data_IF_432853777599
#
_entry.id   IF_432853777599
#
_cell.length_a   1.000
_cell.length_b   1.000
_cell.length_c   1.000
_cell.angle_alpha   90.00
_cell.angle_beta   90.00
_cell.angle_gamma   90.00
#
_symmetry.space_group_name_H-M   'P 1'
#
loop_
_entity.id
_entity.type
_entity.pdbx_description
1 polymer ?
#
# COMPACT_ATOMS: atom_id res chain seq x y z
N UNK A 1 65.99 -21.59 -60.60
CA UNK A 1 64.66 -21.57 -61.10
C UNK A 1 63.90 -21.04 -59.76
N UNK A 2 63.77 -19.98 -59.69
CA UNK A 2 63.47 -18.38 -58.53
C UNK A 2 61.96 -19.04 -58.19
N UNK A 3 61.16 -19.96 -57.69
CA UNK A 3 59.43 -19.66 -57.54
C UNK A 3 58.84 -18.07 -57.71
N UNK A 4 58.08 -17.75 -58.53
CA UNK A 4 57.74 -16.82 -59.09
C UNK A 4 56.30 -16.56 -57.78
N UNK A 5 55.88 -17.34 -56.56
CA UNK A 5 54.85 -17.41 -55.98
C UNK A 5 55.05 -17.22 -55.02
N UNK A 6 56.51 -16.67 -53.93
CA UNK A 6 56.52 -16.98 -52.57
C UNK A 6 56.62 -15.57 -51.85
N UNK A 7 56.77 -14.90 -52.79
CA UNK A 7 56.92 -13.17 -52.33
C UNK A 7 55.80 -12.10 -52.30
N UNK A 8 54.20 -12.98 -52.15
CA UNK A 8 53.06 -11.85 -51.79
C UNK A 8 53.82 -11.16 -50.58
N UNK A 9 53.34 -9.60 -50.82
CA UNK A 9 53.65 -8.34 -49.46
C UNK A 9 52.16 -9.26 -48.44
N UNK A 10 52.80 -9.96 -47.60
CA UNK A 10 51.62 -9.80 -46.21
C UNK A 10 51.45 -8.22 -45.73
N UNK A 11 49.89 -8.21 -46.56
CA UNK A 11 48.88 -7.00 -46.24
C UNK A 11 49.16 -6.29 -44.78
N UNK A 12 49.79 -5.83 -44.33
CA UNK A 12 50.02 -4.94 -43.18
C UNK A 12 48.60 -5.17 -42.86
N UNK A 13 48.94 -5.95 -41.55
CA UNK A 13 47.63 -6.29 -40.69
C UNK A 13 47.05 -4.35 -39.77
N UNK A 14 46.05 -4.61 -40.66
CA UNK A 14 45.36 -2.58 -40.47
C UNK A 14 44.94 -2.89 -39.00
N UNK A 15 45.60 -2.26 -38.09
CA UNK A 15 44.62 -1.93 -36.71
C UNK A 15 43.03 -1.59 -36.38
N UNK A 16 42.72 -3.32 -36.67
CA UNK A 16 41.40 -3.54 -35.73
C UNK A 16 40.97 -2.16 -35.28
N UNK A 17 39.59 -1.75 -35.73
CA UNK A 17 39.30 -0.72 -34.86
C UNK A 17 38.53 -1.23 -33.52
N UNK A 18 39.21 -0.70 -32.24
CA UNK A 18 38.57 -1.16 -30.84
C UNK A 18 37.09 -1.38 -30.69
N UNK A 19 37.30 -2.92 -30.04
CA UNK A 19 35.41 -3.74 -29.79
C UNK A 19 35.18 -3.30 -28.46
N UNK A 20 35.12 -1.12 -28.59
CA UNK A 20 34.63 -0.57 -27.31
C UNK A 20 32.83 -1.06 -27.00
N UNK A 21 32.19 -1.66 -28.64
CA UNK A 21 30.35 -2.18 -28.61
C UNK A 21 29.93 -2.36 -27.03
N UNK A 22 30.32 -3.85 -26.41
CA UNK A 22 29.88 -3.90 -25.60
C UNK A 22 30.03 -3.22 -24.19
N UNK A 23 30.90 -2.50 -24.15
CA UNK A 23 31.04 -1.57 -22.85
C UNK A 23 30.16 -0.32 -22.94
N UNK A 24 30.33 0.05 -24.11
CA UNK A 24 29.00 1.40 -23.68
C UNK A 24 27.49 0.58 -24.03
N UNK A 25 27.60 -0.31 -24.42
CA UNK A 25 25.78 -1.08 -24.32
C UNK A 25 25.68 -1.49 -23.15
N UNK A 26 26.55 -1.94 -22.30
CA UNK A 26 26.27 -2.28 -20.71
C UNK A 26 26.39 -1.47 -19.54
N UNK A 27 26.77 -0.04 -20.09
CA UNK A 27 26.89 0.89 -19.15
C UNK A 27 25.36 1.79 -19.16
N UNK A 28 24.41 1.97 -20.97
CA UNK A 28 23.43 2.01 -21.24
C UNK A 28 22.16 1.54 -20.44
N UNK A 29 22.43 0.07 -20.43
CA UNK A 29 21.04 -0.86 -19.62
C UNK A 29 21.57 -0.98 -18.20
N UNK A 30 22.82 -0.39 -17.97
CA UNK A 30 22.83 -0.78 -16.57
C UNK A 30 22.03 0.43 -15.61
N UNK A 31 22.45 1.60 -16.18
CA UNK A 31 21.42 2.94 -16.14
C UNK A 31 20.18 3.35 -16.14
N UNK A 32 19.73 2.37 -17.56
CA UNK A 32 18.08 2.07 -17.26
C UNK A 32 17.80 1.43 -16.41
N UNK A 33 18.14 0.06 -16.32
CA UNK A 33 17.69 -0.69 -14.94
C UNK A 33 17.83 -0.39 -13.91
N UNK A 34 18.71 0.76 -13.17
CA UNK A 34 18.48 1.25 -12.28
C UNK A 34 17.27 2.32 -12.38
N UNK A 35 17.50 2.85 -13.09
CA UNK A 35 16.07 3.71 -13.25
C UNK A 35 14.97 2.94 -13.12
N UNK A 36 14.79 2.22 -13.80
CA UNK A 36 13.20 1.18 -13.73
C UNK A 36 13.17 0.70 -12.43
N UNK A 37 13.77 1.10 -11.70
CA UNK A 37 13.93 0.33 -9.97
C UNK A 37 12.98 1.74 -9.26
N UNK A 38 12.67 2.40 -9.51
CA UNK A 38 11.94 3.94 -9.17
C UNK A 38 10.46 4.15 -9.53
N UNK A 39 10.29 3.43 -10.82
CA UNK A 39 9.09 3.22 -11.58
C UNK A 39 8.20 2.25 -10.88
N UNK A 40 6.54 2.27 -11.04
CA UNK A 40 6.00 1.53 -10.77
C UNK A 40 6.09 0.33 -11.46
N UNK A 41 5.70 -0.80 -10.59
CA UNK A 41 6.20 -2.05 -11.93
C UNK A 41 7.65 -2.32 -12.69
N UNK A 42 8.37 -1.28 -12.72
CA UNK A 42 9.76 -1.71 -13.17
C UNK A 42 10.72 -2.64 -12.61
N UNK A 43 10.10 -2.98 -10.97
CA UNK A 43 11.17 -3.90 -10.57
C UNK A 43 11.03 -4.93 -11.15
N UNK A 44 9.63 -5.91 -11.86
CA UNK A 44 9.33 -7.12 -12.38
C UNK A 44 10.96 -7.46 -13.85
N UNK A 45 10.95 -5.65 -14.14
CA UNK A 45 11.85 -5.77 -15.72
C UNK A 45 13.59 -5.28 -15.05
N UNK A 46 13.80 -4.36 -14.72
CA UNK A 46 14.92 -4.40 -14.05
C UNK A 46 16.08 -5.28 -13.78
N UNK A 47 15.82 -6.59 -12.92
CA UNK A 47 16.72 -7.31 -13.11
C UNK A 47 16.78 -8.12 -13.98
N UNK A 48 16.57 -8.31 -15.21
CA UNK A 48 16.75 -8.83 -16.36
C UNK A 48 17.91 -8.10 -16.92
N UNK A 49 17.35 -6.55 -16.97
CA UNK A 49 18.49 -5.55 -17.78
C UNK A 49 19.86 -5.11 -16.55
N UNK A 50 19.20 -5.61 -15.65
CA UNK A 50 20.74 -5.16 -14.66
C UNK A 50 21.98 -6.69 -14.88
N UNK A 51 20.91 -7.99 -14.72
CA UNK A 51 21.99 -9.00 -15.62
C UNK A 51 22.43 -9.19 -16.85
N UNK A 52 21.67 -8.71 -17.87
CA UNK A 52 22.71 -8.50 -19.25
C UNK A 52 23.60 -7.20 -19.08
N UNK A 53 23.35 -6.39 -18.42
CA UNK A 53 24.72 -4.96 -17.93
C UNK A 53 25.78 -5.80 -17.42
N UNK A 54 25.57 -6.50 -16.61
CA UNK A 54 26.92 -7.74 -15.53
C UNK A 54 27.93 -8.52 -16.85
N UNK A 55 26.88 -9.14 -18.05
CA UNK A 55 27.55 -9.89 -18.54
C UNK A 55 28.07 -8.98 -19.50
N UNK A 56 27.79 -7.96 -20.08
CA UNK A 56 28.32 -7.07 -21.15
C UNK A 56 29.34 -6.47 -20.08
N UNK A 57 29.45 -6.21 -18.95
CA UNK A 57 30.42 -5.40 -18.53
C UNK A 57 31.91 -6.18 -18.20
N UNK A 58 31.31 -7.41 -17.71
CA UNK A 58 32.40 -8.36 -17.66
C UNK A 58 33.30 -8.75 -19.29
N UNK A 59 32.40 -9.08 -19.89
CA UNK A 59 32.90 -9.18 -21.28
C UNK A 59 33.93 -7.97 -21.68
N UNK A 60 33.20 -6.99 -21.89
CA UNK A 60 34.09 -5.57 -22.55
C UNK A 60 35.46 -5.44 -21.38
N UNK A 61 35.45 -5.66 -19.65
CA UNK A 61 36.68 -5.95 -19.08
C UNK A 61 37.24 -6.56 -19.73
N UNK A 62 37.51 -7.55 -19.78
CA UNK A 62 37.73 -9.19 -20.55
C UNK A 62 38.43 -8.38 -21.70
N UNK A 63 37.71 -8.01 -22.89
CA UNK A 63 38.37 -7.33 -23.77
C UNK A 63 39.23 -6.30 -23.91
N UNK A 64 39.09 -5.37 -22.76
CA UNK A 64 40.31 -4.05 -22.73
C UNK A 64 41.34 -4.70 -21.50
N UNK A 65 41.19 -5.93 -21.19
CA UNK A 65 42.30 -6.80 -20.81
C UNK A 65 43.18 -7.67 -21.44
N UNK A 66 42.78 -7.69 -22.49
CA UNK A 66 43.62 -8.40 -23.84
C UNK A 66 44.06 -7.39 -24.69
N UNK A 67 43.75 -6.32 -24.68
CA UNK A 67 44.20 -4.68 -25.68
C UNK A 67 43.03 -4.71 -26.81
N UNK A 68 42.06 -5.35 -27.28
CA UNK A 68 40.61 -5.03 -27.68
C UNK A 68 40.18 -4.26 -27.86
N UNK A 69 39.30 -3.66 -26.84
CA UNK A 69 39.25 -2.35 -26.41
C UNK A 69 40.04 -1.19 -25.33
N UNK A 70 39.50 0.12 -25.76
CA UNK A 70 40.39 0.83 -24.73
C UNK A 70 39.17 1.69 -23.63
N UNK A 71 37.89 1.25 -23.59
CA UNK A 71 36.93 1.90 -22.86
C UNK A 71 37.01 0.72 -21.09
N UNK A 72 37.97 0.69 -20.38
CA UNK A 72 37.92 -0.09 -19.46
C UNK A 72 36.98 0.48 -18.70
N UNK A 73 36.88 2.14 -17.97
CA UNK A 73 35.84 2.76 -17.58
C UNK A 73 34.44 2.36 -17.98
N UNK A 74 34.04 2.18 -19.22
CA UNK A 74 32.65 2.28 -19.29
C UNK A 74 32.20 0.82 -19.21
N UNK A 75 33.00 -0.08 -19.45
CA UNK A 75 32.64 -1.61 -19.08
C UNK A 75 32.56 -2.07 -17.82
N UNK A 76 33.64 -1.39 -16.75
CA UNK A 76 33.60 -1.22 -15.59
C UNK A 76 32.21 -0.55 -14.96
N UNK A 77 31.72 0.59 -15.44
CA UNK A 77 30.41 1.68 -14.67
C UNK A 77 28.99 0.33 -15.63
N UNK A 78 29.17 0.02 -16.38
CA UNK A 78 27.97 -1.34 -16.95
C UNK A 78 28.66 -2.25 -16.03
N UNK A 79 29.25 -2.81 -15.71
CA UNK A 79 29.51 -3.64 -14.38
C UNK A 79 29.31 -3.58 -13.32
N UNK A 80 29.62 -2.60 -12.62
CA UNK A 80 29.29 -2.19 -11.44
C UNK A 80 27.44 -1.37 -11.10
N UNK A 81 27.37 -0.76 -11.82
CA UNK A 81 25.36 -0.44 -12.09
C UNK A 81 24.94 -1.55 -11.94
N UNK A 82 24.75 -2.63 -13.14
CA UNK A 82 24.02 -3.51 -13.11
C UNK A 82 24.11 -4.73 -11.88
N UNK A 83 25.43 -5.26 -10.80
CA UNK A 83 25.74 -5.82 -9.58
C UNK A 83 24.55 -4.31 -8.76
N UNK A 84 25.52 -3.13 -8.93
CA UNK A 84 24.56 -2.25 -8.01
C UNK A 84 22.64 -2.47 -7.71
N UNK A 85 22.22 -2.89 -9.14
CA UNK A 85 21.13 -2.47 -9.21
C UNK A 85 20.17 -4.19 -8.92
N UNK A 86 21.06 -4.83 -8.99
CA UNK A 86 20.69 -6.61 -8.56
C UNK A 86 20.80 -6.78 -6.65
N UNK A 87 22.16 -5.71 -6.02
CA UNK A 87 21.72 -5.57 -4.59
C UNK A 87 20.51 -4.60 -4.20
N UNK A 88 20.65 -3.72 -4.47
CA UNK A 88 19.89 -2.70 -4.57
C UNK A 88 17.99 -3.43 -4.66
N UNK A 89 18.09 -3.79 -5.76
CA UNK A 89 16.63 -5.15 -5.78
C UNK A 89 16.54 -5.99 -4.29
N UNK A 90 17.56 -6.60 -4.30
CA UNK A 90 17.81 -7.81 -3.12
C UNK A 90 17.45 -7.05 -1.61
N UNK A 91 17.52 -6.01 -1.53
CA UNK A 91 17.62 -5.44 -0.49
C UNK A 91 16.01 -4.67 -0.32
N UNK A 92 15.61 -3.94 -1.14
CA UNK A 92 14.26 -3.68 -1.68
C UNK A 92 13.22 -5.20 -1.18
N UNK A 93 13.11 -6.00 -1.76
CA UNK A 93 12.61 -7.28 -1.75
C UNK A 93 12.89 -7.60 -0.22
N UNK A 94 13.71 -7.61 0.22
CA UNK A 94 14.26 -8.06 1.53
C UNK A 94 13.71 -7.70 3.32
N UNK A 95 13.73 -5.94 2.62
CA UNK A 95 12.70 -4.93 3.42
C UNK A 95 11.51 -5.20 3.68
N UNK A 96 11.14 -5.33 2.57
CA UNK A 96 9.76 -5.55 2.20
C UNK A 96 8.91 -6.51 2.42
N UNK A 97 9.83 -7.94 2.79
CA UNK A 97 9.61 -9.28 2.88
C UNK A 97 9.78 -9.77 3.92
N UNK A 98 10.82 -8.59 5.10
CA UNK A 98 11.37 -9.30 6.57
C UNK A 98 10.02 -8.58 7.66
N UNK A 99 9.21 -9.91 8.21
CA UNK A 99 8.39 -9.39 8.83
C UNK A 99 8.88 -9.45 10.30
N UNK A 100 10.20 -8.58 10.63
CA UNK A 100 10.66 -8.76 11.76
C UNK A 100 9.88 -8.04 12.77
N UNK A 101 9.11 -8.68 13.69
CA UNK A 101 9.20 -8.08 14.94
C UNK A 101 10.01 -6.86 15.10
N UNK A 102 9.89 -5.48 14.81
CA UNK A 102 10.82 -4.65 15.39
C UNK A 102 10.85 -4.69 16.52
N UNK A 103 12.18 -5.25 17.13
CA UNK A 103 12.54 -5.01 18.74
C UNK A 103 13.11 -3.81 19.13
N UNK A 104 12.19 -3.44 19.68
CA UNK A 104 12.17 -2.15 20.42
C UNK A 104 13.12 -1.61 20.97
N UNK A 105 13.79 -0.51 20.54
CA UNK A 105 14.94 -0.01 21.08
C UNK A 105 14.75 0.35 22.46
N UNK A 106 15.16 -0.14 23.54
CA UNK A 106 15.32 0.64 24.82
C UNK A 106 15.02 1.29 24.91
N UNK A 107 14.12 2.23 25.26
CA UNK A 107 14.19 3.73 25.57
C UNK A 107 13.70 2.70 27.33
N UNK A 108 14.83 2.73 28.32
CA UNK A 108 14.61 2.89 29.54
C UNK A 108 13.69 4.43 29.55
N UNK A 109 12.35 3.87 29.86
CA UNK A 109 10.92 4.99 30.47
C UNK A 109 11.54 4.48 31.81
N UNK A 110 11.93 5.35 32.50
CA UNK A 110 11.47 5.17 34.15
C UNK A 110 9.88 4.71 34.42
N UNK A 111 10.03 3.58 34.91
CA UNK A 111 9.01 3.27 35.67
C UNK A 111 8.13 4.02 36.14
N UNK A 112 6.44 4.35 35.55
CA UNK A 112 5.62 4.90 35.45
C UNK A 112 4.89 3.80 37.05
N UNK A 113 4.92 4.26 38.01
CA UNK A 113 4.08 3.53 39.35
C UNK A 113 2.81 3.32 38.33
N UNK A 114 2.60 1.77 38.63
CA UNK A 114 1.54 1.45 38.56
C UNK A 114 0.16 2.04 39.62
N UNK A 115 -0.22 2.79 38.74
CA UNK A 115 -1.27 3.49 39.45
C UNK A 115 -2.80 2.88 38.14
N UNK A 116 -3.11 2.33 38.07
CA UNK A 116 -3.95 2.02 37.39
C UNK A 116 -5.38 2.43 37.82
N UNK A 117 -5.28 3.51 37.79
CA UNK A 117 -6.90 3.95 38.28
C UNK A 117 -7.86 3.85 36.75
N UNK A 118 -8.62 2.90 36.86
CA UNK A 118 -9.55 2.74 36.53
C UNK A 118 -10.93 4.00 36.38
N UNK A 119 -10.42 5.18 35.83
CA UNK A 119 -11.39 6.31 35.72
C UNK A 119 -12.41 5.32 35.23
N UNK A 120 -13.68 5.49 35.52
CA UNK A 120 -15.01 4.98 34.92
C UNK A 120 -15.03 5.99 32.95
N UNK A 121 -15.16 5.31 32.18
CA UNK A 121 -15.28 5.85 31.06
C UNK A 121 -16.41 6.55 31.00
N UNK A 122 -16.47 7.83 30.51
CA UNK A 122 -17.31 8.57 30.62
C UNK A 122 -18.30 8.35 29.69
N UNK A 123 -19.90 7.85 29.86
CA UNK A 123 -20.59 7.34 29.10
C UNK A 123 -20.98 8.68 28.04
N UNK A 124 -20.63 9.70 27.62
CA UNK A 124 -20.76 10.87 26.85
C UNK A 124 -19.86 9.98 25.49
N UNK A 125 -18.96 9.56 25.03
CA UNK A 125 -18.22 9.24 24.20
C UNK A 125 -16.90 9.85 24.44
N UNK A 126 -16.05 9.71 23.04
CA UNK A 126 -14.86 10.48 22.91
C UNK A 126 -15.57 11.29 21.78
N UNK A 127 -14.55 12.70 21.76
CA UNK A 127 -14.78 13.38 20.90
C UNK A 127 -13.08 14.01 19.88
N UNK A 128 -13.60 14.86 19.34
CA UNK A 128 -12.38 15.27 18.41
C UNK A 128 -10.87 15.18 19.33
N UNK A 129 -10.15 14.43 18.83
CA UNK A 129 -8.60 14.50 19.44
C UNK A 129 -7.78 13.21 19.10
N UNK A 130 -6.76 13.10 20.40
CA UNK A 130 -5.73 12.07 19.88
C UNK A 130 -5.85 11.07 21.19
N UNK A 131 -6.03 10.52 21.47
CA UNK A 131 -6.54 9.29 22.37
C UNK A 131 -4.97 8.40 22.24
N UNK A 132 -4.60 7.91 23.44
CA UNK A 132 -3.65 6.89 23.46
C UNK A 132 -3.97 5.78 23.61
N UNK A 133 -3.37 4.79 23.12
CA UNK A 133 -4.51 3.04 23.32
C UNK A 133 -3.89 1.97 24.67
N UNK A 134 -4.62 1.79 25.29
CA UNK A 134 -4.40 1.33 26.62
C UNK A 134 -4.23 2.36 27.31
N UNK A 135 -4.32 3.66 27.44
CA UNK A 135 -4.44 4.42 28.15
C UNK A 135 -5.15 5.56 28.44
N UNK A 136 -5.87 6.37 27.23
CA UNK A 136 -6.97 7.39 26.90
C UNK A 136 -8.40 6.69 26.65
N UNK A 137 -7.81 5.68 26.02
CA UNK A 137 -9.10 4.72 25.30
C UNK A 137 -8.53 3.10 25.19
N UNK A 138 -9.33 2.20 25.35
CA UNK A 138 -9.56 0.67 25.25
C UNK A 138 -9.75 -0.06 24.04
N UNK A 139 -9.04 -1.02 23.63
CA UNK A 139 -9.23 -1.97 22.48
C UNK A 139 -10.33 -2.07 22.78
N UNK A 140 -11.25 -1.99 21.62
CA UNK A 140 -12.73 -2.40 21.12
C UNK A 140 -12.88 -1.81 19.57
N UNK A 141 -14.10 -2.16 19.00
CA UNK A 141 -14.97 -1.64 17.82
C UNK A 141 -15.68 -0.15 19.01
N UNK A 142 -15.55 0.89 18.06
CA UNK A 142 -16.43 2.26 18.33
C UNK A 142 -16.95 2.29 17.38
N UNK A 143 -18.32 3.13 17.30
CA UNK A 143 -19.36 3.78 16.79
C UNK A 143 -20.11 4.97 16.91
N UNK A 144 -19.90 5.80 15.39
CA UNK A 144 -20.73 6.89 15.40
C UNK A 144 -21.88 6.53 15.00
N UNK A 145 -22.89 7.61 15.14
CA UNK A 145 -24.10 7.98 14.13
C UNK A 145 -24.42 9.12 13.29
N UNK A 146 -22.62 9.61 12.92
CA UNK A 146 -22.97 10.58 12.42
C UNK A 146 -22.34 11.92 13.43
N UNK A 147 -22.49 13.11 12.52
CA UNK A 147 -22.43 14.82 13.61
C UNK A 147 -23.28 15.49 12.98
N UNK A 148 -23.69 16.78 12.49
CA UNK A 148 -24.81 17.39 11.88
C UNK A 148 -24.45 17.03 10.64
N UNK A 149 -25.56 17.44 9.74
CA UNK A 149 -25.70 16.94 8.56
C UNK A 149 -24.49 17.11 7.77
N UNK A 150 -23.27 18.13 7.82
CA UNK A 150 -22.29 18.83 6.71
C UNK A 150 -21.52 18.54 7.59
N UNK A 151 -21.18 18.06 9.00
CA UNK A 151 -20.13 17.04 9.78
C UNK A 151 -19.44 16.12 8.91
N UNK A 152 -17.66 16.04 8.65
CA UNK A 152 -16.84 14.85 8.66
C UNK A 152 -16.40 14.51 9.39
N UNK A 153 -16.64 13.14 9.89
CA UNK A 153 -16.34 12.50 11.01
C UNK A 153 -14.81 11.21 10.56
N UNK A 154 -14.59 11.95 10.93
CA UNK A 154 -12.79 10.84 10.56
C UNK A 154 -12.59 9.90 12.03
N UNK A 155 -11.68 8.66 11.79
CA UNK A 155 -10.80 8.03 12.63
C UNK A 155 -9.84 7.71 11.97
N UNK A 156 -8.68 7.87 12.59
CA UNK A 156 -7.63 7.12 11.95
C UNK A 156 -6.67 6.43 12.91
N UNK A 157 -6.60 5.07 13.01
CA UNK A 157 -6.20 4.34 13.37
C UNK A 157 -4.14 4.54 13.13
N UNK A 158 -2.86 4.90 14.52
CA UNK A 158 -1.85 5.06 14.31
C UNK A 158 -1.03 4.03 15.03
N UNK A 159 0.11 3.69 14.06
CA UNK A 159 1.33 3.51 15.39
C UNK A 159 2.40 4.26 14.77
N UNK A 160 2.87 5.38 15.56
CA UNK A 160 3.62 6.37 15.80
C UNK A 160 3.59 7.38 14.46
N UNK A 161 4.24 7.23 13.49
CA UNK A 161 4.40 8.05 12.07
C UNK A 161 3.07 7.21 11.02
N UNK A 162 3.06 6.20 11.37
CA UNK A 162 2.40 5.26 10.48
C UNK A 162 0.70 5.35 10.65
N UNK A 163 -0.49 5.01 9.23
CA UNK A 163 -1.62 5.24 9.15
C UNK A 163 -2.01 3.59 8.75
N UNK A 164 -2.29 3.10 10.01
CA UNK A 164 -3.15 1.43 9.87
C UNK A 164 -4.28 1.59 9.09
N UNK A 165 -5.27 2.18 8.89
CA UNK A 165 -6.79 2.41 8.86
C UNK A 165 -7.50 4.10 9.33
N UNK A 166 -7.75 4.32 8.04
CA UNK A 166 -8.65 5.38 8.10
C UNK A 166 -9.74 5.54 7.32
N UNK A 167 -10.92 5.91 8.41
CA UNK A 167 -12.67 6.17 7.53
C UNK A 167 -12.70 7.08 7.80
N UNK A 168 -13.63 7.55 7.11
CA UNK A 168 -14.21 9.18 7.05
C UNK A 168 -15.49 9.14 6.82
N UNK A 169 -16.37 9.44 7.39
CA UNK A 169 -18.01 9.17 7.04
C UNK A 169 -18.65 10.46 7.12
N UNK A 170 -19.41 11.07 6.28
CA UNK A 170 -20.34 12.59 6.13
C UNK A 170 -21.72 12.87 6.78
N UNK A 171 -21.87 13.72 7.04
CA UNK A 171 -23.27 14.33 7.75
C UNK A 171 -23.78 12.98 8.59
N UNK A 172 -24.74 12.48 9.09
CA UNK A 172 -25.83 11.84 9.82
C UNK A 172 -25.34 10.17 9.09
N UNK A 173 -24.50 9.97 8.56
CA UNK A 173 -23.73 8.21 8.06
C UNK A 173 -23.20 7.86 9.21
N UNK A 174 -23.91 6.75 9.55
CA UNK A 174 -23.12 5.72 10.58
C UNK A 174 -21.50 5.19 10.06
N UNK A 175 -20.76 5.65 11.10
CA UNK A 175 -19.21 4.92 10.99
C UNK A 175 -18.85 3.84 11.91
N UNK A 176 -17.93 3.21 11.83
CA UNK A 176 -17.64 2.34 13.08
C UNK A 176 -16.08 1.63 12.61
N UNK A 177 -15.17 1.92 13.74
CA UNK A 177 -13.90 1.41 13.47
C UNK A 177 -13.46 0.48 15.02
N UNK A 178 -12.36 -0.47 14.85
CA UNK A 178 -11.93 -1.26 15.66
C UNK A 178 -10.33 -0.58 15.81
N UNK A 179 -10.50 0.05 17.32
CA UNK A 179 -9.10 -0.31 17.90
C UNK A 179 -8.36 -1.45 18.36
N UNK A 180 -7.17 -1.92 17.80
CA UNK A 180 -6.60 -3.22 18.16
C UNK A 180 -5.71 -2.46 19.29
N UNK A 181 -5.44 -3.60 20.21
CA UNK A 181 -4.43 -3.16 21.38
C UNK A 181 -3.18 -2.92 21.12
N UNK A 182 -2.23 -3.56 19.54
CA UNK A 182 -1.03 -3.36 19.03
C UNK A 182 -1.13 -1.57 18.42
N UNK A 183 -2.37 -0.90 18.30
CA UNK A 183 -2.54 0.45 17.96
C UNK A 183 -1.67 1.37 19.33
N UNK A 184 -1.02 2.62 18.52
CA UNK A 184 -0.61 3.26 19.75
C UNK A 184 -1.67 3.99 19.87
N UNK A 185 -1.93 4.97 19.01
CA UNK A 185 -3.02 5.93 18.98
C UNK A 185 -4.38 5.74 18.01
N UNK A 186 -4.96 6.51 18.49
CA UNK A 186 -6.38 6.85 17.40
C UNK A 186 -6.30 8.41 17.69
N UNK A 187 -6.66 9.10 16.54
CA UNK A 187 -7.44 10.18 16.30
C UNK A 187 -8.89 10.47 15.91
N UNK A 188 -9.41 10.93 16.67
CA UNK A 188 -11.00 11.52 16.18
C UNK A 188 -11.04 12.49 15.61
N UNK A 189 -11.33 12.94 14.45
CA UNK A 189 -11.84 14.24 13.67
C UNK A 189 -13.05 14.71 13.56
N UNK A 190 -13.60 15.75 13.71
CA UNK A 190 -14.57 16.28 13.42
C UNK A 190 -15.83 16.62 14.18
N UNK A 191 -17.34 16.72 14.13
CA UNK A 191 -18.03 17.30 15.42
C UNK A 191 -18.50 15.80 15.87
N UNK A 192 -18.24 14.92 16.12
CA UNK A 192 -18.51 13.49 16.59
C UNK A 192 -18.79 12.99 17.31
N UNK A 193 -19.28 11.96 17.97
CA UNK A 193 -19.09 11.36 19.10
C UNK A 193 -19.19 9.78 18.82
N UNK A 194 -17.78 9.47 19.33
CA UNK A 194 -17.45 8.09 19.06
C UNK A 194 -17.29 6.99 20.41
N UNK A 195 -18.57 6.49 20.54
CA UNK A 195 -18.80 5.20 21.66
C UNK A 195 -18.62 4.03 20.98
N UNK A 196 -18.24 3.22 22.25
CA UNK A 196 -17.96 1.62 22.51
C UNK A 196 -19.35 0.67 21.73
N UNK A 197 -19.26 0.11 20.59
CA UNK A 197 -20.22 0.03 20.08
C UNK A 197 -20.61 -1.53 20.68
N UNK A 198 -22.13 -1.14 20.41
CA UNK A 198 -23.08 -2.30 21.23
C UNK A 198 -24.45 -1.81 21.15
N UNK A 199 -25.46 -2.57 21.59
CA UNK A 199 -27.04 -2.61 21.27
C UNK A 199 -27.51 -1.13 21.23
N UNK A 200 -27.06 0.00 22.28
CA UNK A 200 -27.69 1.15 23.04
C UNK A 200 -26.90 2.40 21.63
N UNK A 201 -26.14 2.04 20.49
CA UNK A 201 -25.48 3.06 19.69
C UNK A 201 -26.03 1.92 18.50
N UNK A 202 -26.79 1.59 17.95
CA UNK A 202 -26.74 0.87 16.67
C UNK A 202 -27.83 2.07 15.67
N UNK A 203 -27.03 1.78 14.63
CA UNK A 203 -27.44 2.54 13.43
C UNK A 203 -29.08 1.98 12.72
N UNK A 204 -30.10 3.12 12.42
CA UNK A 204 -31.21 2.20 12.21
C UNK A 204 -31.39 3.33 10.79
N UNK A 205 -31.99 2.47 9.53
CA UNK A 205 -31.64 2.66 8.19
C UNK A 205 -33.52 2.87 7.92
N UNK A 206 -34.40 2.22 8.56
CA UNK A 206 -35.67 1.92 8.21
C UNK A 206 -35.93 0.95 6.96
N UNK A 207 -34.85 0.38 6.78
CA UNK A 207 -34.75 -0.34 5.60
C UNK A 207 -34.13 0.06 4.23
N UNK A 208 -33.83 1.66 4.02
CA UNK A 208 -33.04 2.26 3.22
C UNK A 208 -31.76 2.58 3.59
N UNK A 209 -30.79 2.21 3.26
CA UNK A 209 -29.16 2.06 3.65
C UNK A 209 -28.27 3.19 2.93
N UNK A 210 -28.21 4.05 3.15
CA UNK A 210 -27.13 5.71 2.85
C UNK A 210 -25.93 5.40 3.19
N UNK A 211 -24.87 6.26 2.20
CA UNK A 211 -23.71 6.09 2.67
C UNK A 211 -23.08 5.78 4.28
N UNK A 212 -22.46 5.29 4.76
CA UNK A 212 -21.72 4.77 5.90
C UNK A 212 -21.20 3.22 6.58
N UNK A 213 -21.14 2.91 7.40
CA UNK A 213 -20.91 1.52 7.79
C UNK A 213 -21.52 0.95 8.91
N UNK A 214 -22.15 -0.38 8.02
CA UNK A 214 -23.32 -0.83 9.04
C UNK A 214 -22.80 -2.43 9.46
N UNK A 215 -22.88 -2.72 10.63
CA UNK A 215 -22.70 -3.83 10.49
C UNK A 215 -23.73 -5.21 10.19
N UNK A 216 -23.25 -6.46 9.79
CA UNK A 216 -24.11 -7.19 9.54
C UNK A 216 -24.68 -8.24 10.43
N UNK A 217 -26.27 -7.91 10.34
CA UNK A 217 -26.83 -8.87 11.08
C UNK A 217 -27.38 -8.26 12.12
N UNK A 218 -27.28 -7.16 12.45
CA UNK A 218 -27.52 -6.14 13.47
C UNK A 218 -27.98 -4.61 13.03
N UNK A 219 -27.41 -4.24 12.19
CA UNK A 219 -27.53 -2.85 11.06
C UNK A 219 -28.38 -3.28 10.09
N UNK A 220 -27.83 -4.42 9.64
CA UNK A 220 -28.39 -4.34 8.27
C UNK A 220 -28.23 -6.18 8.25
N UNK A 221 -29.33 -6.28 7.68
CA UNK A 221 -29.26 -8.06 7.28
C UNK A 221 -29.07 -8.42 6.47
N UNK A 222 -28.11 -10.09 6.79
CA UNK A 222 -27.63 -10.51 4.90
C UNK A 222 -28.41 -10.61 4.38
N UNK A 223 -28.52 -10.03 2.51
CA UNK A 223 -29.62 -10.12 1.68
C UNK A 223 -28.38 -9.30 0.68
N UNK A 224 -29.02 -9.45 -0.68
CA UNK A 224 -28.98 -8.74 -1.64
C UNK A 224 -29.39 -7.39 -2.04
N UNK A 225 -28.85 -6.48 -1.88
CA UNK A 225 -29.74 -4.96 -2.24
C UNK A 225 -28.86 -4.23 -3.13
N UNK A 226 -30.18 -3.89 -3.76
CA UNK A 226 -29.74 -2.93 -4.76
C UNK A 226 -29.96 -1.81 -4.53
N UNK A 227 -29.53 -0.55 -5.92
CA UNK A 227 -29.34 0.50 -5.81
C UNK A 227 -29.80 1.16 -7.17
N UNK A 228 -29.94 2.30 -7.51
CA UNK A 228 -29.89 3.61 -8.68
C UNK A 228 -29.08 4.19 -8.34
N UNK A 229 -28.07 4.79 -9.00
CA UNK A 229 -27.24 6.02 -9.53
C UNK A 229 -27.74 6.66 -10.61
N UNK A 230 -28.99 7.11 -10.96
CA UNK A 230 -28.96 7.85 -12.13
C UNK A 230 -29.32 9.21 -11.91
N UNK A 231 -29.14 9.47 -10.70
CA UNK A 231 -28.95 11.19 -10.39
C UNK A 231 -27.34 11.13 -9.49
N UNK A 232 -26.31 10.57 -9.95
CA UNK A 232 -25.13 10.41 -9.17
C UNK A 232 -23.87 9.97 -10.32
N UNK A 233 -22.93 10.82 -9.80
CA UNK A 233 -21.48 10.38 -10.48
C UNK A 233 -21.75 8.83 -10.33
N UNK A 234 -21.88 8.29 -9.27
CA UNK A 234 -21.42 6.94 -8.88
C UNK A 234 -21.14 6.68 -7.94
N UNK A 235 -21.26 5.02 -7.21
CA UNK A 235 -21.18 5.01 -5.74
C UNK A 235 -20.73 3.30 -5.74
N UNK A 236 -20.18 3.20 -4.60
CA UNK A 236 -18.93 2.39 -3.88
C UNK A 236 -20.09 1.27 -2.73
N UNK A 237 -19.84 0.01 -2.61
CA UNK A 237 -19.57 -0.37 -1.77
C UNK A 237 -19.01 -2.00 -1.39
N UNK A 238 -18.36 -1.83 -0.74
CA UNK A 238 -17.51 -2.84 -0.10
C UNK A 238 -17.71 -3.92 0.82
N UNK A 239 -17.92 -4.79 0.66
CA UNK A 239 -17.98 -5.87 2.15
C UNK A 239 -17.08 -6.34 3.10
N UNK A 240 -17.09 -6.18 4.05
CA UNK A 240 -16.18 -6.20 4.92
C UNK A 240 -15.90 -7.20 5.96
N UNK A 241 -14.93 -7.79 5.93
CA UNK A 241 -14.46 -9.04 7.21
C UNK A 241 -14.14 -8.50 8.59
N UNK A 242 -14.04 -7.15 8.66
CA UNK A 242 -13.73 -6.65 10.29
C UNK A 242 -13.85 -4.92 9.84
N UNK A 243 -13.94 -4.33 10.95
CA UNK A 243 -13.71 -2.80 10.60
C UNK A 243 -12.48 -2.29 11.41
N UNK A 244 -11.28 -2.42 11.42
CA UNK A 244 -9.73 -1.90 11.56
C UNK A 244 -9.95 -1.28 10.27
N UNK A 245 -10.58 -0.90 9.00
CA UNK A 245 -10.14 0.18 7.79
C UNK A 245 -8.73 -0.42 7.29
N UNK A 246 -7.70 -1.39 7.65
CA UNK A 246 -6.93 -1.68 6.77
C UNK A 246 -7.55 -2.44 5.51
N UNK A 247 -6.72 -1.85 4.29
CA UNK A 247 -6.51 -2.59 3.35
C UNK A 247 -7.38 -4.26 3.27
N UNK A 248 -6.84 -5.30 4.42
CA UNK A 248 -7.37 -6.48 4.93
C UNK A 248 -8.70 -6.68 4.82
N UNK A 249 -9.53 -5.79 5.27
CA UNK A 249 -10.68 -5.80 5.44
C UNK A 249 -11.92 -6.04 4.56
N UNK A 250 -11.47 -5.08 3.43
CA UNK A 250 -12.05 -5.44 2.49
C UNK A 250 -11.90 -6.59 0.93
N UNK A 251 -13.34 -7.29 1.42
CA UNK A 251 -13.43 -9.13 0.79
C UNK A 251 -14.17 -8.93 -0.15
N UNK A 252 -14.80 -7.96 -0.68
CA UNK A 252 -15.35 -8.04 -1.88
C UNK A 252 -16.11 -6.40 -2.40
N UNK A 253 -16.41 -5.77 -3.74
CA UNK A 253 -16.62 -4.80 -3.37
C UNK A 253 -17.59 -4.50 -4.96
N UNK A 254 -18.23 -3.70 -4.97
CA UNK A 254 -19.19 -3.39 -6.29
C UNK A 254 -18.54 -1.83 -6.71
N UNK A 255 -18.74 -1.47 -8.19
CA UNK A 255 -18.75 -0.26 -8.28
C UNK A 255 -20.33 -0.25 -9.37
N UNK A 256 -21.37 1.11 -8.91
CA UNK A 256 -22.40 0.96 -9.91
C UNK A 256 -21.65 2.67 -10.66
N UNK A 257 -21.56 2.67 -11.82
CA UNK A 257 -21.14 4.04 -12.46
C UNK A 257 -22.91 4.98 -12.51
N UNK A 258 -22.45 6.44 -12.71
CA UNK A 258 -23.72 7.31 -12.46
C UNK A 258 -24.48 7.49 -13.77
N UNK A 259 -25.54 7.20 -13.62
CA UNK A 259 -26.42 6.62 -15.00
C UNK A 259 -27.29 5.09 -15.04
N UNK A 260 -26.19 4.41 -13.96
CA UNK A 260 -26.91 2.68 -13.80
C UNK A 260 -27.35 2.30 -12.54
N UNK A 261 -27.77 1.41 -12.71
CA UNK A 261 -28.33 0.23 -11.65
C UNK A 261 -27.35 -0.74 -11.19
N UNK A 262 -27.43 -1.40 -9.61
CA UNK A 262 -26.30 -2.35 -9.75
C UNK A 262 -26.79 -2.64 -8.36
N UNK A 263 -26.17 -3.67 -7.62
CA UNK A 263 -26.45 -4.62 -6.92
C UNK A 263 -25.06 -5.29 -6.22
N UNK A 264 -25.61 -5.42 -4.52
CA UNK A 264 -24.55 -6.21 -3.63
C UNK A 264 -25.11 -7.29 -2.98
N UNK A 265 -24.53 -8.10 -2.78
CA UNK A 265 -25.13 -9.04 -1.49
C UNK A 265 -24.18 -9.07 -0.53
N UNK A 266 -24.64 -8.73 0.46
CA UNK A 266 -24.23 -9.02 2.15
C UNK A 266 -24.35 -10.37 2.27
N UNK A 267 -23.22 -10.99 2.78
CA UNK A 267 -23.74 -12.52 2.96
C UNK A 267 -23.32 -12.79 4.59
N UNK A 268 -24.21 -14.05 4.90
CA UNK A 268 -24.20 -14.57 6.13
C UNK A 268 -23.03 -14.99 6.50
N UNK A 269 -21.99 -13.89 7.43
CA UNK A 269 -20.90 -14.07 7.79
C UNK A 269 -19.60 -12.68 7.69
N UNK A 270 -20.02 -11.87 6.62
CA UNK A 270 -19.77 -10.30 6.81
C UNK A 270 -19.51 -9.82 8.25
N UNK A 271 -18.74 -9.13 8.56
CA UNK A 271 -19.26 -8.41 9.52
C UNK A 271 -19.29 -6.75 9.26
N UNK A 272 -19.55 -6.15 8.26
CA UNK A 272 -20.54 -5.61 7.60
C UNK A 272 -20.43 -5.01 6.03
N UNK A 273 -20.47 -3.89 5.87
CA UNK A 273 -21.12 -3.18 4.48
C UNK A 273 -20.36 -1.81 4.72
N UNK A 274 -19.65 -1.00 3.82
CA UNK A 274 -19.45 0.12 3.66
C UNK A 274 -20.25 0.63 2.22
N UNK A 275 -20.60 1.42 2.50
CA UNK A 275 -21.45 2.39 1.27
C UNK A 275 -20.95 3.75 1.30
N UNK A 276 -20.71 4.28 -0.12
CA UNK A 276 -20.01 6.17 -0.46
C UNK A 276 -20.55 5.96 -1.43
N UNK A 277 -21.48 6.90 -1.39
CA UNK A 277 -21.21 7.83 -2.73
C UNK A 277 -22.53 8.43 -2.89
N UNK A 278 -23.19 8.37 -2.00
CA UNK A 278 -24.78 9.06 -1.81
C UNK A 278 -25.83 8.19 -2.55
N UNK A 279 -25.37 6.82 -2.56
CA UNK A 279 -26.15 6.21 -3.48
C UNK A 279 -27.07 5.89 -1.64
N UNK A 280 -28.32 5.55 -2.24
CA UNK A 280 -29.37 4.27 -1.20
C UNK A 280 -29.80 3.36 -1.88
N UNK A 281 -29.19 1.97 -0.76
CA UNK A 281 -29.65 0.88 -1.14
C UNK A 281 -30.31 0.28 -0.55
N UNK A 282 -31.36 -0.62 -0.81
CA UNK A 282 -32.67 -1.24 -0.66
C UNK A 282 -32.14 -3.00 -0.69
N UNK A 283 -33.04 -3.42 -0.09
CA UNK A 283 -33.19 -5.17 0.22
C UNK A 283 -34.09 -5.38 -1.21
N UNK A 284 -33.58 -6.65 -1.88
CA UNK A 284 -34.12 -7.25 -3.11
C UNK A 284 -35.39 -7.75 -2.37
#
# INVERSE_FOLDING_TARGET
>A
MLDPFTDAPVAPQGDRPPQNGLGTASLAIGMCSFALLWLPFGLNVAWIGAAVAVVFGAIGLAWACTGLATNRSTAAGGFFSGLGTIAATVAIVWIATDERPYTTYGQDVETPSPSVSESPVDPSGFEAGVWQVGADIAPGTYATQGGDTDAYCTAERRSGEEVLGELTVVGLSPGRITVLDTDAEIEFAGSCSWRPAGPDNLADADGEYGDGVWEAGTEIPPSAYATDASDLDGCYAFRLSGFTMALGDDIGYEYVPGGEQGSITVEEGDAGVHFIGGCVWTAD
#
